data_IF_832374770915
#
_entry.id   IF_832374770915
#
_cell.length_a   1.000
_cell.length_b   1.000
_cell.length_c   1.000
_cell.angle_alpha   90.00
_cell.angle_beta   90.00
_cell.angle_gamma   90.00
#
_symmetry.space_group_name_H-M   'P 1'
#
loop_
_entity.id
_entity.type
_entity.pdbx_description
1 polymer ?
#
# COMPACT_ATOMS: atom_id res chain seq x y z
N UNK A 1 20.67 -19.66 -2.59
CA UNK A 1 20.25 -19.96 -1.38
C UNK A 1 20.01 -21.44 -1.33
N UNK A 2 21.32 -21.94 -0.84
CA UNK A 2 21.05 -23.63 -0.35
C UNK A 2 20.02 -24.23 -0.16
N UNK A 3 19.57 -25.33 -0.42
CA UNK A 3 18.30 -26.05 -0.37
C UNK A 3 18.33 -26.29 0.91
N UNK A 4 17.22 -26.55 2.06
CA UNK A 4 17.70 -27.49 3.25
C UNK A 4 17.36 -29.13 2.87
N UNK A 5 18.08 -29.23 3.45
CA UNK A 5 18.41 -31.02 3.77
C UNK A 5 17.74 -31.73 4.90
N UNK A 6 17.54 -31.29 5.68
CA UNK A 6 17.21 -31.46 7.09
C UNK A 6 15.39 -31.06 7.58
N UNK A 7 14.76 -31.48 8.41
CA UNK A 7 13.36 -30.84 8.90
C UNK A 7 13.74 -29.19 9.15
N UNK A 8 14.45 -29.41 10.35
CA UNK A 8 14.94 -28.20 10.85
C UNK A 8 15.66 -27.08 10.47
N UNK A 9 16.66 -27.20 8.82
CA UNK A 9 17.20 -26.42 8.12
C UNK A 9 15.89 -25.57 7.50
N UNK A 10 14.66 -26.62 7.05
CA UNK A 10 13.63 -26.49 6.69
C UNK A 10 12.48 -25.28 6.86
N UNK A 11 12.74 -25.68 8.15
CA UNK A 11 11.95 -25.12 9.22
C UNK A 11 12.41 -23.38 9.37
N UNK A 12 13.72 -23.32 9.83
CA UNK A 12 14.63 -21.90 9.74
C UNK A 12 14.40 -21.34 8.39
N UNK A 13 14.62 -22.00 7.02
CA UNK A 13 14.32 -21.38 6.02
C UNK A 13 12.80 -20.78 5.63
N UNK A 14 12.14 -21.56 6.30
CA UNK A 14 10.43 -21.25 6.27
C UNK A 14 10.51 -19.70 6.94
N UNK A 15 10.88 -19.40 8.40
CA UNK A 15 10.61 -18.91 8.83
C UNK A 15 11.24 -17.72 8.61
N UNK A 16 12.88 -17.42 7.82
CA UNK A 16 13.00 -16.24 7.18
C UNK A 16 12.78 -15.66 5.79
N UNK A 17 11.87 -16.93 4.98
CA UNK A 17 11.07 -16.23 4.03
C UNK A 17 10.03 -15.92 4.64
N UNK A 18 9.34 -16.59 5.37
CA UNK A 18 8.07 -15.73 5.70
C UNK A 18 8.05 -14.23 6.49
N UNK A 19 9.11 -13.76 7.05
CA UNK A 19 9.57 -12.91 7.35
C UNK A 19 10.05 -11.38 6.79
N UNK A 20 10.94 -12.09 5.41
CA UNK A 20 11.00 -11.41 3.99
C UNK A 20 9.80 -11.48 3.42
N UNK A 21 8.91 -11.95 3.45
CA UNK A 21 7.65 -11.66 2.85
C UNK A 21 7.00 -10.63 4.04
N UNK A 22 6.89 -10.69 4.65
CA UNK A 22 6.06 -9.67 5.77
C UNK A 22 6.98 -8.60 5.55
N UNK A 23 8.02 -8.43 5.59
CA UNK A 23 8.94 -7.24 5.06
C UNK A 23 8.28 -6.45 3.89
N UNK A 24 8.59 -7.66 2.59
CA UNK A 24 7.95 -6.83 1.00
C UNK A 24 6.68 -6.50 1.49
N UNK A 25 5.50 -7.21 1.93
CA UNK A 25 3.97 -6.91 1.98
C UNK A 25 4.28 -5.36 2.97
N UNK A 26 4.80 -4.94 3.60
CA UNK A 26 4.66 -3.74 4.38
C UNK A 26 5.61 -2.66 3.84
N UNK A 27 6.74 -2.62 2.70
CA UNK A 27 6.93 -1.90 1.90
C UNK A 27 6.27 -2.02 0.54
N UNK A 28 5.33 -2.78 0.14
CA UNK A 28 4.22 -2.46 -0.76
C UNK A 28 2.89 -1.84 -0.32
N UNK A 29 2.61 -2.09 0.65
CA UNK A 29 1.68 -1.53 1.57
C UNK A 29 2.16 0.21 1.61
N UNK A 30 3.02 0.31 2.17
CA UNK A 30 3.66 1.90 2.13
C UNK A 30 3.63 2.47 1.11
N UNK A 31 4.24 1.96 -0.24
CA UNK A 31 4.29 2.47 -1.57
C UNK A 31 2.77 2.60 -2.61
N UNK A 32 1.66 1.66 -1.77
CA UNK A 32 0.43 2.11 -2.29
C UNK A 32 -0.18 3.04 -1.63
N UNK A 33 -0.01 3.40 -0.44
CA UNK A 33 -0.39 4.12 0.65
C UNK A 33 -0.40 5.54 -0.25
N UNK A 34 1.07 5.97 -0.20
CA UNK A 34 1.85 7.09 -0.76
C UNK A 34 1.22 7.65 -1.48
N UNK A 35 1.39 6.62 -3.23
CA UNK A 35 0.36 6.74 -4.01
C UNK A 35 -1.20 7.15 -4.23
N UNK A 36 -1.65 6.44 -3.64
CA UNK A 36 -3.33 6.49 -3.25
C UNK A 36 -3.90 7.46 -2.81
N UNK A 37 -2.62 8.39 -1.55
CA UNK A 37 -2.92 9.91 -1.04
C UNK A 37 -2.47 10.92 -1.91
N UNK A 38 -1.60 10.64 -2.95
CA UNK A 38 -1.33 11.47 -4.02
C UNK A 38 -2.42 11.40 -4.95
N UNK A 39 -2.81 10.61 -5.30
CA UNK A 39 -3.84 10.12 -6.73
C UNK A 39 -4.88 11.57 -5.73
N UNK A 40 -5.69 10.88 -4.45
CA UNK A 40 -6.47 11.64 -3.90
C UNK A 40 -6.23 12.94 -3.94
N UNK A 41 -4.96 13.51 -3.64
CA UNK A 41 -4.76 14.97 -3.96
C UNK A 41 -5.04 15.58 -4.73
N UNK A 42 -4.59 14.77 -6.24
CA UNK A 42 -4.70 15.41 -7.54
C UNK A 42 -6.54 15.29 -8.00
N UNK A 43 -7.22 14.49 -7.30
CA UNK A 43 -8.69 14.23 -7.45
C UNK A 43 -9.30 15.49 -6.79
N UNK A 44 -8.90 16.38 -5.81
CA UNK A 44 -9.36 17.26 -5.11
C UNK A 44 -9.82 18.13 -5.89
N UNK A 45 -11.00 18.68 -5.82
CA UNK A 45 -11.54 19.66 -6.97
C UNK A 45 -10.44 21.11 -6.75
N UNK A 46 -10.02 21.59 -5.70
CA UNK A 46 -9.62 22.87 -5.48
C UNK A 46 -8.16 22.66 -6.12
N UNK A 47 -7.56 21.46 -5.91
CA UNK A 47 -6.45 21.23 -6.63
C UNK A 47 -6.15 20.58 -7.91
N UNK A 48 -7.48 20.32 -8.43
CA UNK A 48 -7.52 19.85 -10.12
C UNK A 48 -8.01 20.91 -10.19
N UNK A 49 -8.69 22.38 -9.91
CA UNK A 49 -8.73 23.57 -10.64
C UNK A 49 -7.24 24.14 -10.53
N UNK A 50 -5.98 24.33 -9.88
CA UNK A 50 -4.72 24.59 -10.41
C UNK A 50 -4.05 24.16 -11.08
N UNK A 51 -4.34 22.76 -11.82
CA UNK A 51 -3.37 21.82 -12.44
C UNK A 51 -3.83 22.32 -13.90
N UNK A 52 -5.30 23.09 -14.13
CA UNK A 52 -5.98 23.34 -15.17
C UNK A 52 -6.34 22.28 -16.40
N UNK A 53 -6.07 21.00 -15.62
CA UNK A 53 -6.66 20.39 -16.54
C UNK A 53 -7.38 18.83 -15.76
N UNK A 54 -8.13 17.97 -15.56
CA UNK A 54 -8.50 17.03 -15.18
C UNK A 54 -7.70 15.71 -15.40
N UNK A 55 -7.20 15.41 -13.96
CA UNK A 55 -6.43 14.35 -13.65
C UNK A 55 -6.92 13.01 -13.95
N UNK A 56 -6.47 12.11 -15.27
CA UNK A 56 -7.13 11.13 -15.10
C UNK A 56 -6.38 9.81 -14.66
N UNK A 57 -7.31 9.39 -13.44
CA UNK A 57 -6.36 8.34 -12.45
C UNK A 57 -6.77 6.82 -12.70
N UNK A 58 -5.85 6.17 -13.07
CA UNK A 58 -6.02 4.81 -12.87
C UNK A 58 -5.84 4.13 -12.00
N UNK A 59 -6.45 4.23 -10.95
CA UNK A 59 -6.50 3.50 -9.43
C UNK A 59 -6.52 2.03 -9.78
N UNK A 60 -5.94 1.08 -8.91
CA UNK A 60 -5.89 -0.39 -9.15
C UNK A 60 -7.75 -1.01 -8.51
N UNK A 61 -8.25 -0.62 -10.30
CA UNK A 61 -9.42 -1.32 -10.30
C UNK A 61 -10.79 -0.16 -9.49
N UNK A 62 -10.57 0.65 -9.86
CA UNK A 62 -11.08 1.91 -9.00
C UNK A 62 -11.80 1.51 -7.59
N UNK A 63 -10.76 0.47 -6.80
CA UNK A 63 -11.08 0.55 -5.24
C UNK A 63 -9.69 1.10 -4.70
N UNK A 64 -9.72 1.93 -3.74
CA UNK A 64 -8.58 2.80 -3.18
C UNK A 64 -8.51 1.75 -1.71
N UNK A 65 -9.77 0.99 -1.27
CA UNK A 65 -10.16 -0.13 -0.44
C UNK A 65 -9.16 -0.92 -0.15
N UNK A 66 -8.95 -1.97 -1.05
CA UNK A 66 -8.10 -2.89 -0.41
C UNK A 66 -6.79 -3.37 -1.06
N UNK A 67 -6.11 -3.84 -0.23
CA UNK A 67 -4.63 -4.43 -0.73
C UNK A 67 -5.42 -5.61 -1.64
N UNK A 68 -4.81 -6.28 -2.50
CA UNK A 68 -5.00 -7.34 -3.34
C UNK A 68 -4.91 -8.74 -2.49
N UNK A 69 -6.08 -9.59 -2.19
CA UNK A 69 -6.64 -10.47 -1.65
C UNK A 69 -5.09 -11.92 -1.71
N UNK A 70 -4.35 -11.30 -2.75
CA UNK A 70 -3.30 -12.19 -3.58
C UNK A 70 -1.93 -11.99 -2.33
N UNK A 71 -2.32 -11.00 -1.96
CA UNK A 71 -1.05 -10.76 -1.04
C UNK A 71 -1.18 -10.95 0.41
N UNK A 72 -1.91 -11.42 0.65
CA UNK A 72 -2.39 -12.49 1.75
C UNK A 72 -1.87 -13.81 2.65
N UNK A 73 -0.89 -13.67 3.35
CA UNK A 73 -0.16 -15.07 4.14
C UNK A 73 -0.61 -15.17 5.47
N UNK A 74 -1.38 -15.80 5.96
CA UNK A 74 -2.16 -15.94 7.20
C UNK A 74 -0.99 -15.98 8.44
N UNK A 75 0.49 -16.73 8.43
CA UNK A 75 0.88 -16.52 9.37
C UNK A 75 1.92 -15.80 9.92
N UNK A 76 2.02 -14.49 8.03
CA UNK A 76 3.12 -13.94 8.13
C UNK A 76 2.74 -12.67 7.34
N UNK A 77 1.69 -11.96 7.22
CA UNK A 77 1.09 -10.70 6.67
C UNK A 77 0.35 -9.97 7.83
N UNK A 78 0.48 -8.58 7.93
CA UNK A 78 -0.45 -7.90 8.64
C UNK A 78 -1.93 -7.60 8.12
N UNK A 79 -2.79 -7.96 8.28
CA UNK A 79 -4.41 -7.43 7.67
C UNK A 79 -4.77 -6.04 8.51
N UNK A 80 -4.80 -4.96 7.57
CA UNK A 80 -5.56 -3.54 8.19
C UNK A 80 -6.94 -3.92 7.06
N UNK A 81 -8.17 -3.43 7.45
CA UNK A 81 -9.50 -2.76 6.82
C UNK A 81 -9.34 -1.63 6.66
N UNK A 82 -8.01 -0.97 7.32
CA UNK A 82 -8.45 0.66 7.56
C UNK A 82 -7.44 1.50 6.32
N UNK A 83 -7.62 0.79 5.13
CA UNK A 83 -6.54 1.45 3.97
C UNK A 83 -7.01 3.00 3.78
N UNK A 84 -8.79 2.81 3.64
CA UNK A 84 -9.08 4.52 3.30
C UNK A 84 -8.86 5.45 4.35
N UNK A 85 -9.06 5.11 5.70
CA UNK A 85 -8.48 6.11 6.97
C UNK A 85 -6.91 6.25 6.65
N UNK A 86 -6.43 5.62 6.46
CA UNK A 86 -4.79 5.72 6.48
C UNK A 86 -4.52 6.77 5.20
N UNK A 87 -4.81 6.40 4.08
CA UNK A 87 -5.06 7.25 2.66
C UNK A 87 -5.48 8.89 3.34
N UNK A 88 -6.40 9.06 3.79
CA UNK A 88 -7.22 10.14 3.92
C UNK A 88 -6.51 11.10 4.68
N UNK A 89 -5.73 10.06 6.36
CA UNK A 89 -4.92 10.97 7.18
C UNK A 89 -3.64 11.53 6.33
N UNK A 90 -2.94 10.58 4.96
CA UNK A 90 -2.18 11.55 4.40
C UNK A 90 -2.15 12.49 3.19
N UNK A 91 -3.43 11.80 2.73
CA UNK A 91 -3.70 13.43 1.72
C UNK A 91 -4.08 14.44 2.18
N UNK A 92 -5.19 14.83 3.31
CA UNK A 92 -5.45 15.70 3.83
C UNK A 92 -4.69 17.01 4.02
N UNK A 93 -3.51 16.70 5.01
CA UNK A 93 -2.51 17.61 5.12
C UNK A 93 -2.21 18.30 3.64
N UNK A 94 -1.94 17.50 2.68
CA UNK A 94 -1.59 18.48 1.44
C UNK A 94 -2.67 18.73 0.81
N UNK A 95 -4.07 18.45 0.72
CA UNK A 95 -4.32 19.55 -0.11
C UNK A 95 -5.12 21.00 0.96
N UNK A 96 -5.08 20.46 2.38
CA UNK A 96 -4.81 21.81 3.03
C UNK A 96 -4.12 23.06 2.73
N UNK A 97 -2.92 22.36 2.35
CA UNK A 97 -1.56 23.52 1.39
C UNK A 97 -1.68 24.20 0.78
N UNK A 98 -2.60 23.01 -0.28
CA UNK A 98 -2.69 23.33 -1.86
C UNK A 98 -4.01 24.53 -1.63
N UNK A 99 -4.99 23.82 -1.34
CA UNK A 99 -6.07 24.79 -1.05
C UNK A 99 -6.38 25.97 -0.47
N UNK A 100 -5.24 26.89 -0.03
CA UNK A 100 -5.34 28.01 0.67
C UNK A 100 -4.36 28.88 -0.31
#
# INVERSE_FOLDING_TARGET
>A
MTQPTTIHELKEARQAAGERYAAAVAELEAAYLDLAAYDRVLQNGNVNRLAGAAYDHHSFRGGLDFLPVDMRHPDFGSYTTEFNRRIATMANPIIDALSN
#
